data_IF_882965726780
#
_entry.id   IF_882965726780
#
_cell.length_a   1.000
_cell.length_b   1.000
_cell.length_c   1.000
_cell.angle_alpha   90.00
_cell.angle_beta   90.00
_cell.angle_gamma   90.00
#
_symmetry.space_group_name_H-M   'P 1'
#
loop_
_entity.id
_entity.type
_entity.pdbx_description
1 polymer ?
2 non-polymer ?
3 non-polymer ?
4 non-polymer ?
5 non-polymer ?
6 non-polymer ?
7 water ?
#
# COMPACT_ATOMS: atom_id res chain seq x y z
N UNK A 1 11.36 13.99 -0.23
CA UNK A 1 10.04 14.48 -0.62
C UNK A 1 9.29 14.93 0.61
N UNK A 2 8.35 15.79 0.38
CA UNK A 2 7.38 16.11 1.43
C UNK A 2 6.62 14.82 1.75
N UNK A 3 6.36 14.60 3.03
CA UNK A 3 5.62 13.42 3.51
C UNK A 3 4.52 13.90 4.45
N UNK A 4 3.50 13.09 4.61
CA UNK A 4 2.40 13.40 5.54
C UNK A 4 1.36 14.32 5.01
N UNK A 5 1.32 14.53 3.69
CA UNK A 5 0.34 15.40 3.03
C UNK A 5 -0.55 14.54 2.12
N UNK A 6 -1.85 14.66 2.27
CA UNK A 6 -2.81 13.84 1.53
C UNK A 6 -3.95 14.68 0.99
N UNK A 7 -4.38 14.39 -0.25
CA UNK A 7 -5.56 15.02 -0.79
C UNK A 7 -6.73 14.10 -0.66
N UNK A 8 -7.69 14.48 0.18
CA UNK A 8 -8.91 13.74 0.38
C UNK A 8 -9.99 14.31 -0.55
N UNK A 9 -11.07 13.58 -0.79
CA UNK A 9 -12.22 14.20 -1.47
C UNK A 9 -12.70 15.37 -0.62
N UNK A 10 -13.20 16.41 -1.28
CA UNK A 10 -13.65 17.60 -0.57
C UNK A 10 -14.82 17.32 0.36
N UNK A 11 -14.87 18.09 1.45
CA UNK A 11 -16.02 18.12 2.33
C UNK A 11 -16.42 16.75 2.85
N UNK A 12 -15.41 15.95 3.20
CA UNK A 12 -15.61 14.57 3.56
C UNK A 12 -15.15 14.32 5.00
N UNK A 13 -15.98 13.61 5.73
CA UNK A 13 -15.65 13.16 7.10
C UNK A 13 -14.56 12.10 7.05
N UNK A 14 -13.60 12.23 7.97
CA UNK A 14 -12.51 11.22 8.05
C UNK A 14 -12.10 11.06 9.50
N UNK A 15 -11.52 9.91 9.80
CA UNK A 15 -10.95 9.68 11.14
C UNK A 15 -9.46 9.83 11.15
N UNK A 16 -8.94 10.30 12.25
CA UNK A 16 -7.47 10.37 12.46
C UNK A 16 -7.15 9.83 13.85
N UNK A 17 -6.19 8.94 13.93
CA UNK A 17 -5.81 8.25 15.19
C UNK A 17 -4.30 8.21 15.26
N UNK A 18 -3.74 8.54 16.42
CA UNK A 18 -2.28 8.54 16.64
C UNK A 18 -1.87 7.62 17.77
N UNK A 19 -0.81 6.87 17.53
CA UNK A 19 -0.23 5.89 18.46
C UNK A 19 1.18 6.35 18.78
N UNK A 20 1.65 6.10 20.01
CA UNK A 20 3.04 6.46 20.39
C UNK A 20 3.87 5.23 20.76
N UNK A 21 5.15 5.27 20.36
CA UNK A 21 6.13 4.22 20.66
C UNK A 21 7.52 4.84 20.79
N UNK A 22 7.72 5.55 21.90
CA UNK A 22 8.92 6.34 22.11
C UNK A 22 9.05 6.76 23.56
N UNK A 23 10.30 6.93 24.00
CA UNK A 23 10.51 7.54 25.32
C UNK A 23 10.09 9.01 25.33
N UNK A 24 10.01 9.68 24.19
CA UNK A 24 9.70 11.09 24.15
C UNK A 24 8.22 11.34 24.02
N UNK A 25 7.73 12.42 24.61
CA UNK A 25 6.35 12.86 24.41
C UNK A 25 6.18 13.31 22.95
N UNK A 26 5.16 12.75 22.27
CA UNK A 26 4.85 13.06 20.91
C UNK A 26 3.81 14.16 20.84
N UNK A 27 4.00 15.11 19.94
CA UNK A 27 3.04 16.13 19.60
C UNK A 27 2.65 15.92 18.13
N UNK A 28 1.40 15.56 17.91
CA UNK A 28 0.87 15.33 16.55
C UNK A 28 -0.07 16.46 16.20
N UNK A 29 0.21 17.21 15.16
CA UNK A 29 -0.67 18.27 14.68
C UNK A 29 -1.34 17.83 13.39
N UNK A 30 -2.63 18.04 13.31
CA UNK A 30 -3.44 17.73 12.13
C UNK A 30 -3.89 19.04 11.52
N UNK A 31 -3.50 19.28 10.29
CA UNK A 31 -3.81 20.51 9.55
C UNK A 31 -4.77 20.19 8.41
N UNK A 32 -5.86 20.90 8.33
CA UNK A 32 -6.85 20.76 7.28
C UNK A 32 -6.84 22.09 6.49
N UNK A 33 -6.51 22.03 5.22
CA UNK A 33 -6.41 23.23 4.39
C UNK A 33 -5.55 24.30 5.03
N UNK A 34 -4.40 23.85 5.50
CA UNK A 34 -3.35 24.69 6.05
C UNK A 34 -3.63 25.31 7.42
N UNK A 35 -4.67 24.83 8.12
CA UNK A 35 -4.99 25.30 9.47
C UNK A 35 -4.94 24.14 10.44
N UNK A 36 -4.23 24.29 11.56
CA UNK A 36 -4.19 23.24 12.59
C UNK A 36 -5.57 23.14 13.21
N UNK A 37 -6.19 21.97 13.19
CA UNK A 37 -7.50 21.72 13.72
C UNK A 37 -7.52 20.68 14.84
N UNK A 38 -6.39 20.00 15.09
CA UNK A 38 -6.28 19.09 16.23
C UNK A 38 -4.80 18.93 16.58
N UNK A 39 -4.53 18.81 17.89
CA UNK A 39 -3.22 18.54 18.41
C UNK A 39 -3.35 17.44 19.45
N UNK A 40 -2.64 16.34 19.26
CA UNK A 40 -2.61 15.21 20.18
C UNK A 40 -1.24 15.19 20.86
N UNK A 41 -1.28 15.01 22.20
CA UNK A 41 -0.04 15.01 22.99
C UNK A 41 -0.05 13.82 23.93
N UNK A 42 1.02 13.02 23.92
CA UNK A 42 1.12 11.94 24.90
C UNK A 42 2.39 11.18 24.75
N UNK A 43 2.60 10.22 25.67
CA UNK A 43 3.84 9.42 25.67
C UNK A 43 3.52 7.99 25.96
N UNK A 44 4.09 7.08 25.20
CA UNK A 44 3.96 5.65 25.43
C UNK A 44 5.10 4.93 24.74
N UNK A 45 5.58 3.83 25.33
CA UNK A 45 6.44 2.89 24.61
C UNK A 45 5.68 1.61 24.27
N UNK A 46 4.36 1.62 24.33
CA UNK A 46 3.56 0.44 24.09
C UNK A 46 2.32 0.68 23.26
N UNK A 47 2.45 1.56 22.26
CA UNK A 47 1.42 1.74 21.25
C UNK A 47 0.14 2.34 21.77
N UNK A 48 0.16 3.08 22.86
CA UNK A 48 -1.06 3.73 23.34
C UNK A 48 -1.56 4.72 22.32
N UNK A 49 -2.88 4.83 22.27
CA UNK A 49 -3.55 5.84 21.47
C UNK A 49 -3.47 7.15 22.19
N UNK A 50 -2.80 8.11 21.61
CA UNK A 50 -2.65 9.46 22.23
C UNK A 50 -3.70 10.42 21.74
N UNK A 51 -4.47 10.06 20.70
CA UNK A 51 -5.56 10.88 20.23
C UNK A 51 -6.31 10.23 19.12
N UNK A 52 -7.61 10.49 19.01
CA UNK A 52 -8.43 10.03 17.88
C UNK A 52 -9.55 11.05 17.72
N UNK A 53 -9.84 11.44 16.49
CA UNK A 53 -10.85 12.46 16.21
C UNK A 53 -11.51 12.18 14.90
N UNK A 54 -12.72 12.65 14.71
CA UNK A 54 -13.40 12.72 13.42
C UNK A 54 -13.39 14.17 12.96
N UNK A 55 -12.93 14.42 11.74
CA UNK A 55 -12.81 15.74 11.18
C UNK A 55 -13.40 15.79 9.79
N UNK A 56 -13.52 17.00 9.25
CA UNK A 56 -13.99 17.19 7.87
C UNK A 56 -12.90 17.77 7.01
N UNK A 57 -12.72 17.27 5.78
CA UNK A 57 -11.62 17.70 4.92
C UNK A 57 -11.80 19.07 4.25
N UNK A 58 -12.98 19.63 4.38
CA UNK A 58 -13.25 21.02 3.86
C UNK A 58 -13.17 21.15 2.36
N UNK A 59 -13.13 22.40 1.93
CA UNK A 59 -13.21 22.65 0.48
C UNK A 59 -12.06 22.14 -0.34
N UNK A 60 -10.84 22.27 0.17
CA UNK A 60 -9.65 21.88 -0.56
C UNK A 60 -9.24 20.41 -0.40
N UNK A 61 -9.77 19.75 0.63
CA UNK A 61 -9.45 18.36 0.89
C UNK A 61 -8.04 18.10 1.40
N UNK A 62 -7.25 19.13 1.72
CA UNK A 62 -5.86 18.93 2.08
C UNK A 62 -5.75 18.57 3.54
N UNK A 63 -5.12 17.44 3.83
CA UNK A 63 -4.83 17.01 5.20
C UNK A 63 -3.34 16.81 5.34
N UNK A 64 -2.73 17.45 6.32
CA UNK A 64 -1.30 17.35 6.60
C UNK A 64 -1.04 17.00 8.04
N UNK A 65 -0.17 16.04 8.27
CA UNK A 65 0.25 15.61 9.61
C UNK A 65 1.64 16.09 9.87
N UNK A 66 1.82 16.74 11.03
CA UNK A 66 3.15 17.13 11.51
C UNK A 66 3.39 16.48 12.86
N UNK A 67 4.60 16.01 13.09
CA UNK A 67 4.99 15.39 14.36
C UNK A 67 6.22 16.04 14.90
N UNK A 68 6.19 16.43 16.19
CA UNK A 68 7.38 16.97 16.86
C UNK A 68 7.53 16.36 18.24
N UNK A 69 8.76 16.45 18.77
CA UNK A 69 9.08 16.00 20.13
C UNK A 69 9.85 17.16 20.76
N UNK A 70 9.27 17.73 21.82
CA UNK A 70 9.91 18.88 22.53
C UNK A 70 10.28 19.99 21.56
N UNK A 71 9.38 20.25 20.61
CA UNK A 71 9.53 21.29 19.62
C UNK A 71 10.37 20.97 18.40
N UNK A 72 11.01 19.82 18.34
CA UNK A 72 11.88 19.45 17.20
C UNK A 72 11.10 18.51 16.25
N UNK A 73 11.07 18.86 14.97
CA UNK A 73 10.26 18.11 14.01
C UNK A 73 10.88 16.71 13.79
N UNK A 74 10.02 15.70 13.84
CA UNK A 74 10.39 14.35 13.50
C UNK A 74 10.43 14.20 11.98
N UNK A 75 11.23 13.21 11.56
CA UNK A 75 11.29 12.87 10.13
C UNK A 75 10.09 11.96 9.81
N UNK A 76 9.37 12.26 8.75
CA UNK A 76 8.14 11.54 8.38
C UNK A 76 8.30 10.62 7.19
N UNK A 77 7.51 9.56 7.18
CA UNK A 77 7.30 8.70 6.00
C UNK A 77 5.81 8.45 5.87
N UNK A 78 5.32 8.35 4.64
CA UNK A 78 3.87 8.21 4.44
C UNK A 78 3.50 7.56 3.14
N UNK A 79 2.26 7.04 3.08
CA UNK A 79 1.68 6.49 1.82
C UNK A 79 0.19 6.44 2.00
N UNK A 80 -0.56 6.39 0.90
CA UNK A 80 -2.01 6.14 0.92
C UNK A 80 -2.29 4.83 0.21
N UNK A 81 -3.21 4.04 0.77
CA UNK A 81 -3.60 2.76 0.17
C UNK A 81 -5.12 2.71 0.10
N UNK A 82 -5.62 2.15 -1.00
CA UNK A 82 -7.07 2.04 -1.23
C UNK A 82 -7.39 0.57 -1.49
N UNK A 83 -8.35 0.04 -0.73
CA UNK A 83 -8.81 -1.35 -0.84
C UNK A 83 -10.23 -1.36 -1.38
N UNK A 84 -10.50 -2.36 -2.23
CA UNK A 84 -11.81 -2.55 -2.89
C UNK A 84 -12.32 -1.32 -3.60
N UNK A 85 -11.37 -0.50 -4.08
CA UNK A 85 -11.66 0.75 -4.78
C UNK A 85 -12.52 1.72 -3.99
N UNK A 86 -12.53 1.57 -2.67
CA UNK A 86 -13.44 2.38 -1.83
C UNK A 86 -12.85 2.78 -0.46
N UNK A 87 -12.16 1.88 0.17
CA UNK A 87 -11.68 2.07 1.56
C UNK A 87 -10.28 2.67 1.55
N UNK A 88 -10.15 3.85 2.12
CA UNK A 88 -8.87 4.59 2.06
C UNK A 88 -8.17 4.66 3.42
N UNK A 89 -6.88 4.45 3.37
CA UNK A 89 -5.98 4.66 4.52
C UNK A 89 -4.89 5.63 4.10
N UNK A 90 -4.65 6.66 4.90
CA UNK A 90 -3.45 7.50 4.73
C UNK A 90 -2.61 7.27 5.99
N UNK A 91 -1.38 6.83 5.78
CA UNK A 91 -0.53 6.26 6.84
C UNK A 91 0.72 7.12 7.00
N UNK A 92 1.07 7.41 8.27
CA UNK A 92 2.28 8.20 8.58
C UNK A 92 3.09 7.51 9.66
N UNK A 93 4.39 7.36 9.43
CA UNK A 93 5.33 7.01 10.49
C UNK A 93 6.25 8.18 10.72
N UNK A 94 6.91 8.17 11.88
CA UNK A 94 7.80 9.28 12.24
C UNK A 94 8.93 8.80 13.13
N UNK A 95 10.09 9.48 12.98
CA UNK A 95 11.30 9.13 13.70
C UNK A 95 11.86 10.35 14.41
N UNK A 96 12.03 10.19 15.73
CA UNK A 96 12.48 11.30 16.62
C UNK A 96 13.95 11.19 16.97
N UNK A 97 14.63 10.13 16.52
CA UNK A 97 16.02 9.89 16.91
C UNK A 97 16.78 9.17 15.80
N UNK A 98 17.58 8.16 16.16
CA UNK A 98 18.49 7.54 15.19
C UNK A 98 18.31 6.05 14.97
N UNK A 99 17.37 5.39 15.66
CA UNK A 99 17.17 3.96 15.47
C UNK A 99 16.38 3.57 14.24
N UNK A 100 15.71 4.55 13.65
CA UNK A 100 14.99 4.37 12.39
C UNK A 100 13.93 3.30 12.44
N UNK A 101 13.23 3.18 13.59
CA UNK A 101 12.04 2.34 13.62
C UNK A 101 10.80 3.05 13.03
N UNK A 102 10.80 4.36 12.96
CA UNK A 102 9.75 5.15 12.33
C UNK A 102 8.37 4.90 12.95
N UNK A 103 8.34 4.46 14.22
CA UNK A 103 7.06 4.19 14.89
C UNK A 103 6.82 5.14 16.06
N UNK A 104 7.62 6.20 16.16
CA UNK A 104 7.64 6.97 17.40
C UNK A 104 6.31 7.66 17.64
N UNK A 105 5.75 8.22 16.58
CA UNK A 105 4.32 8.47 16.44
C UNK A 105 3.88 7.84 15.13
N UNK A 106 2.83 7.07 15.19
CA UNK A 106 2.19 6.43 14.01
C UNK A 106 0.83 7.06 13.88
N UNK A 107 0.48 7.53 12.68
CA UNK A 107 -0.83 8.18 12.47
C UNK A 107 -1.55 7.46 11.35
N UNK A 108 -2.82 7.12 11.62
CA UNK A 108 -3.69 6.48 10.63
C UNK A 108 -4.89 7.39 10.39
N UNK A 109 -5.10 7.75 9.11
CA UNK A 109 -6.26 8.50 8.66
C UNK A 109 -7.11 7.52 7.84
N UNK A 110 -8.42 7.46 8.07
CA UNK A 110 -9.29 6.53 7.33
C UNK A 110 -10.56 7.21 6.88
N UNK A 111 -11.02 6.83 5.69
CA UNK A 111 -12.31 7.33 5.15
C UNK A 111 -12.74 6.33 4.08
N UNK A 112 -14.02 6.31 3.67
CA UNK A 112 -15.11 7.06 4.25
C UNK A 112 -15.54 6.51 5.59
N UNK A 113 -16.31 7.30 6.30
CA UNK A 113 -16.94 6.89 7.57
C UNK A 113 -18.42 6.58 7.33
N UNK A 114 -19.05 6.02 8.34
CA UNK A 114 -20.52 5.83 8.30
C UNK A 114 -20.96 4.49 7.80
N UNK B 1 -9.44 -14.85 -3.14
CA UNK B 1 -8.30 -15.17 -2.27
C UNK B 1 -8.73 -15.04 -0.84
N UNK B 2 -8.04 -15.78 -0.01
CA UNK B 2 -8.21 -15.60 1.42
C UNK B 2 -7.72 -14.18 1.76
N UNK B 3 -8.40 -13.54 2.69
CA UNK B 3 -8.10 -12.19 3.14
C UNK B 3 -8.04 -12.16 4.65
N UNK B 4 -7.36 -11.17 5.23
CA UNK B 4 -7.26 -11.01 6.67
C UNK B 4 -6.27 -11.92 7.37
N UNK B 5 -5.37 -12.55 6.62
CA UNK B 5 -4.33 -13.45 7.17
C UNK B 5 -2.98 -12.84 6.87
N UNK B 6 -2.15 -12.69 7.89
CA UNK B 6 -0.84 -12.06 7.75
C UNK B 6 0.22 -12.86 8.46
N UNK B 7 1.41 -12.95 7.84
CA UNK B 7 2.56 -13.58 8.50
C UNK B 7 3.46 -12.49 9.04
N UNK B 8 3.52 -12.39 10.36
CA UNK B 8 4.41 -11.46 11.05
C UNK B 8 5.72 -12.16 11.38
N UNK B 9 6.76 -11.38 11.66
CA UNK B 9 7.98 -12.00 12.24
C UNK B 9 7.60 -12.70 13.54
N UNK B 10 8.28 -13.81 13.84
CA UNK B 10 8.01 -14.55 15.05
C UNK B 10 8.26 -13.77 16.32
N UNK B 11 7.47 -14.10 17.33
CA UNK B 11 7.69 -13.63 18.70
C UNK B 11 7.83 -12.14 18.82
N UNK B 12 6.95 -11.44 18.09
CA UNK B 12 7.03 -9.99 17.97
C UNK B 12 5.76 -9.36 18.53
N UNK B 13 5.97 -8.29 19.32
CA UNK B 13 4.85 -7.50 19.84
C UNK B 13 4.23 -6.70 18.68
N UNK B 14 2.91 -6.65 18.66
CA UNK B 14 2.18 -5.88 17.63
C UNK B 14 0.93 -5.28 18.22
N UNK B 15 0.44 -4.21 17.60
CA UNK B 15 -0.84 -3.62 18.01
C UNK B 15 -1.95 -3.98 17.07
N UNK B 16 -3.15 -4.13 17.58
CA UNK B 16 -4.35 -4.32 16.76
C UNK B 16 -5.43 -3.37 17.27
N UNK B 17 -6.06 -2.64 16.36
CA UNK B 17 -7.06 -1.63 16.67
C UNK B 17 -8.19 -1.76 15.69
N UNK B 18 -9.45 -1.68 16.18
CA UNK B 18 -10.63 -1.79 15.31
C UNK B 18 -11.55 -0.61 15.45
N UNK B 19 -12.14 -0.18 14.33
CA UNK B 19 -13.07 0.93 14.23
C UNK B 19 -14.39 0.40 13.66
N UNK B 20 -15.52 0.98 14.05
CA UNK B 20 -16.83 0.59 13.50
C UNK B 20 -17.50 1.73 12.72
N UNK B 21 -18.15 1.36 11.61
CA UNK B 21 -18.89 2.30 10.74
C UNK B 21 -20.08 1.59 10.11
N UNK B 22 -21.09 1.28 10.92
CA UNK B 22 -22.21 0.48 10.46
C UNK B 22 -23.36 0.53 11.46
N UNK B 23 -24.58 0.31 10.96
CA UNK B 23 -25.71 0.08 11.88
C UNK B 23 -25.60 -1.24 12.58
N UNK B 24 -24.86 -2.20 12.00
CA UNK B 24 -24.71 -3.53 12.59
C UNK B 24 -23.58 -3.59 13.60
N UNK B 25 -23.79 -4.35 14.67
CA UNK B 25 -22.81 -4.49 15.75
C UNK B 25 -21.71 -5.41 15.26
N UNK B 26 -20.47 -4.95 15.32
CA UNK B 26 -19.31 -5.66 14.81
C UNK B 26 -18.66 -6.49 15.91
N UNK B 27 -18.32 -7.74 15.59
CA UNK B 27 -17.51 -8.61 16.42
C UNK B 27 -16.25 -8.94 15.63
N UNK B 28 -15.13 -8.45 16.13
CA UNK B 28 -13.81 -8.69 15.48
C UNK B 28 -13.06 -9.73 16.33
N UNK B 29 -12.69 -10.85 15.73
CA UNK B 29 -11.90 -11.87 16.41
C UNK B 29 -10.50 -11.90 15.87
N UNK B 30 -9.54 -11.93 16.78
CA UNK B 30 -8.13 -11.94 16.44
C UNK B 30 -7.58 -13.28 16.85
N UNK B 31 -7.05 -14.02 15.88
CA UNK B 31 -6.39 -15.29 16.13
C UNK B 31 -4.90 -15.17 15.91
N UNK B 32 -4.11 -15.67 16.85
CA UNK B 32 -2.66 -15.79 16.72
C UNK B 32 -2.32 -17.25 16.73
N UNK B 33 -1.70 -17.70 15.66
CA UNK B 33 -1.38 -19.15 15.49
C UNK B 33 -2.59 -20.01 15.79
N UNK B 34 -3.72 -19.62 15.20
CA UNK B 34 -4.97 -20.36 15.21
C UNK B 34 -5.68 -20.43 16.56
N UNK B 35 -5.33 -19.55 17.49
CA UNK B 35 -6.01 -19.45 18.80
C UNK B 35 -6.58 -18.02 18.93
N UNK B 36 -7.83 -17.91 19.37
CA UNK B 36 -8.43 -16.62 19.63
C UNK B 36 -7.77 -15.99 20.82
N UNK B 37 -7.21 -14.80 20.67
CA UNK B 37 -6.53 -14.09 21.73
C UNK B 37 -7.12 -12.71 22.02
N UNK B 38 -8.05 -12.22 21.18
CA UNK B 38 -8.74 -10.97 21.44
C UNK B 38 -10.06 -10.97 20.67
N UNK B 39 -11.05 -10.32 21.28
CA UNK B 39 -12.36 -10.10 20.66
C UNK B 39 -12.76 -8.67 20.97
N UNK B 40 -13.09 -7.90 19.91
CA UNK B 40 -13.58 -6.54 20.07
C UNK B 40 -14.98 -6.44 19.56
N UNK B 41 -15.87 -5.76 20.30
CA UNK B 41 -17.28 -5.69 19.95
C UNK B 41 -17.77 -4.28 20.11
N UNK B 42 -18.52 -3.77 19.13
CA UNK B 42 -19.20 -2.48 19.32
C UNK B 42 -20.00 -2.08 18.12
N UNK B 43 -20.79 -1.04 18.32
CA UNK B 43 -21.62 -0.49 17.25
C UNK B 43 -21.44 1.01 17.19
N UNK B 44 -21.05 1.49 16.02
CA UNK B 44 -20.93 2.93 15.77
C UNK B 44 -21.11 3.20 14.30
N UNK B 45 -21.72 4.35 13.97
CA UNK B 45 -21.68 4.87 12.61
C UNK B 45 -20.71 6.04 12.46
N UNK B 46 -19.83 6.25 13.43
CA UNK B 46 -18.93 7.38 13.42
C UNK B 46 -17.51 7.03 13.84
N UNK B 47 -17.05 5.87 13.38
CA UNK B 47 -15.63 5.51 13.51
C UNK B 47 -15.16 5.31 14.94
N UNK B 48 -16.08 4.95 15.87
CA UNK B 48 -15.61 4.69 17.21
C UNK B 48 -14.59 3.55 17.24
N UNK B 49 -13.61 3.68 18.10
CA UNK B 49 -12.65 2.62 18.35
C UNK B 49 -13.32 1.60 19.25
N UNK B 50 -13.50 0.40 18.75
CA UNK B 50 -14.19 -0.66 19.49
C UNK B 50 -13.18 -1.55 20.22
N UNK B 51 -11.90 -1.41 19.97
CA UNK B 51 -10.88 -2.09 20.77
C UNK B 51 -9.49 -1.74 20.27
N UNK B 52 -8.52 -1.84 21.17
CA UNK B 52 -7.11 -1.73 20.81
C UNK B 52 -6.32 -2.54 21.83
N UNK B 53 -5.39 -3.38 21.38
CA UNK B 53 -4.66 -4.28 22.27
C UNK B 53 -3.27 -4.50 21.72
N UNK B 54 -2.34 -4.84 22.61
CA UNK B 54 -1.01 -5.29 22.25
C UNK B 54 -0.93 -6.79 22.43
N UNK B 55 -0.44 -7.49 21.43
CA UNK B 55 -0.34 -8.94 21.42
C UNK B 55 1.05 -9.34 20.96
N UNK B 56 1.35 -10.63 21.11
CA UNK B 56 2.60 -11.21 20.62
C UNK B 56 2.31 -12.21 19.53
N UNK B 57 3.09 -12.18 18.44
CA UNK B 57 2.83 -13.03 17.28
C UNK B 57 3.21 -14.50 17.45
N UNK B 58 3.93 -14.81 18.53
CA UNK B 58 4.26 -16.22 18.85
C UNK B 58 5.20 -16.88 17.88
N UNK B 59 5.31 -18.19 18.04
CA UNK B 59 6.30 -18.91 17.23
C UNK B 59 6.10 -18.91 15.74
N UNK B 60 4.83 -19.05 15.33
CA UNK B 60 4.48 -19.12 13.91
C UNK B 60 4.29 -17.78 13.22
N UNK B 61 4.07 -16.73 13.98
CA UNK B 61 3.80 -15.40 13.44
C UNK B 61 2.47 -15.23 12.73
N UNK B 62 1.57 -16.19 12.81
CA UNK B 62 0.34 -16.13 12.00
C UNK B 62 -0.70 -15.29 12.73
N UNK B 63 -1.20 -14.25 12.09
CA UNK B 63 -2.27 -13.42 12.63
C UNK B 63 -3.44 -13.44 11.65
N UNK B 64 -4.62 -13.78 12.15
CA UNK B 64 -5.82 -13.77 11.32
C UNK B 64 -6.92 -12.95 11.96
N UNK B 65 -7.57 -12.12 11.16
CA UNK B 65 -8.72 -11.34 11.57
C UNK B 65 -9.98 -11.89 10.93
N UNK B 66 -11.01 -12.12 11.76
CA UNK B 66 -12.34 -12.47 11.29
C UNK B 66 -13.32 -11.44 11.81
N UNK B 67 -14.34 -11.11 11.01
CA UNK B 67 -15.38 -10.15 11.41
C UNK B 67 -16.74 -10.73 11.18
N UNK B 68 -17.61 -10.63 12.19
CA UNK B 68 -19.01 -11.06 12.02
C UNK B 68 -19.96 -10.05 12.61
N UNK B 69 -21.20 -10.09 12.15
CA UNK B 69 -22.28 -9.25 12.63
C UNK B 69 -23.45 -10.18 12.94
N UNK B 70 -23.82 -10.26 14.23
CA UNK B 70 -24.90 -11.17 14.68
C UNK B 70 -24.71 -12.58 14.15
N UNK B 71 -23.46 -13.06 14.22
CA UNK B 71 -23.15 -14.42 13.83
C UNK B 71 -22.85 -14.64 12.36
N UNK B 72 -23.06 -13.67 11.49
CA UNK B 72 -22.85 -13.84 10.05
C UNK B 72 -21.50 -13.21 9.64
N UNK B 73 -20.70 -13.97 8.92
CA UNK B 73 -19.37 -13.51 8.51
C UNK B 73 -19.44 -12.38 7.52
N UNK B 74 -18.70 -11.32 7.77
CA UNK B 74 -18.49 -10.23 6.82
C UNK B 74 -17.49 -10.62 5.76
N UNK B 75 -17.63 -10.00 4.61
CA UNK B 75 -16.66 -10.18 3.52
C UNK B 75 -15.46 -9.28 3.80
N UNK B 76 -14.26 -9.84 3.70
CA UNK B 76 -13.02 -9.11 4.02
C UNK B 76 -12.20 -8.71 2.84
N UNK B 77 -11.50 -7.59 2.98
CA UNK B 77 -10.44 -7.18 2.03
C UNK B 77 -9.24 -6.76 2.86
N UNK B 78 -8.03 -7.00 2.35
CA UNK B 78 -6.82 -6.74 3.16
C UNK B 78 -5.59 -6.51 2.34
N UNK B 79 -4.60 -5.89 2.97
CA UNK B 79 -3.25 -5.76 2.36
C UNK B 79 -2.27 -5.41 3.47
N UNK B 80 -0.98 -5.59 3.21
CA UNK B 80 0.10 -5.16 4.11
C UNK B 80 0.93 -4.12 3.40
N UNK B 81 1.34 -3.08 4.12
CA UNK B 81 2.23 -2.05 3.56
C UNK B 81 3.37 -1.83 4.52
N UNK B 82 4.55 -1.63 3.95
CA UNK B 82 5.78 -1.41 4.74
C UNK B 82 6.39 -0.08 4.31
N UNK B 83 6.64 0.82 5.27
CA UNK B 83 7.29 2.12 5.04
C UNK B 83 8.68 2.12 5.65
N UNK B 84 9.60 2.80 4.98
CA UNK B 84 11.02 2.93 5.42
C UNK B 84 11.66 1.60 5.68
N UNK B 85 11.21 0.57 4.97
CA UNK B 85 11.70 -0.81 5.14
C UNK B 85 11.64 -1.32 6.56
N UNK B 86 10.75 -0.77 7.36
CA UNK B 86 10.71 -1.12 8.79
C UNK B 86 9.33 -1.06 9.44
N UNK B 87 8.53 -0.08 9.07
CA UNK B 87 7.24 0.17 9.72
C UNK B 87 6.15 -0.57 8.96
N UNK B 88 5.48 -1.50 9.63
CA UNK B 88 4.49 -2.38 8.99
C UNK B 88 3.07 -2.10 9.42
N UNK B 89 2.18 -2.08 8.43
CA UNK B 89 0.73 -2.01 8.64
C UNK B 89 0.09 -3.20 7.97
N UNK B 90 -0.77 -3.91 8.65
CA UNK B 90 -1.62 -4.95 8.06
C UNK B 90 -3.05 -4.43 8.22
N UNK B 91 -3.75 -4.25 7.10
CA UNK B 91 -5.00 -3.49 7.03
C UNK B 91 -6.14 -4.41 6.59
N UNK B 92 -7.28 -4.29 7.27
CA UNK B 92 -8.47 -5.06 6.91
C UNK B 92 -9.68 -4.14 6.83
N UNK B 93 -10.45 -4.30 5.75
CA UNK B 93 -11.80 -3.75 5.68
C UNK B 93 -12.79 -4.88 5.63
N UNK B 94 -14.05 -4.56 5.94
CA UNK B 94 -15.07 -5.60 5.98
C UNK B 94 -16.43 -5.01 5.60
N UNK B 95 -17.25 -5.87 4.98
CA UNK B 95 -18.58 -5.45 4.48
C UNK B 95 -19.62 -6.42 5.01
N UNK B 96 -20.61 -5.84 5.71
CA UNK B 96 -21.68 -6.62 6.36
C UNK B 96 -22.98 -6.63 5.57
N UNK B 97 -23.04 -5.92 4.45
CA UNK B 97 -24.32 -5.77 3.74
C UNK B 97 -24.06 -5.52 2.26
N UNK B 98 -24.76 -4.54 1.68
CA UNK B 98 -24.87 -4.41 0.22
C UNK B 98 -24.34 -3.12 -0.38
N UNK B 99 -23.83 -2.19 0.41
CA UNK B 99 -23.34 -0.94 -0.14
C UNK B 99 -21.88 -0.94 -0.55
N UNK B 100 -21.14 -1.97 -0.16
CA UNK B 100 -19.73 -2.13 -0.57
C UNK B 100 -18.83 -0.96 -0.18
N UNK B 101 -19.09 -0.36 0.99
CA UNK B 101 -18.15 0.63 1.52
C UNK B 101 -16.94 -0.03 2.23
N UNK B 102 -17.07 -1.27 2.65
CA UNK B 102 -15.99 -2.03 3.25
C UNK B 102 -15.39 -1.38 4.49
N UNK B 103 -16.13 -0.51 5.18
CA UNK B 103 -15.65 0.18 6.36
C UNK B 103 -16.38 -0.25 7.63
N UNK B 104 -17.18 -1.30 7.52
CA UNK B 104 -18.15 -1.60 8.59
C UNK B 104 -17.44 -1.96 9.89
N UNK B 105 -16.39 -2.77 9.75
CA UNK B 105 -15.31 -2.82 10.74
C UNK B 105 -14.02 -2.62 9.96
N UNK B 106 -13.19 -1.74 10.46
CA UNK B 106 -11.85 -1.47 9.90
C UNK B 106 -10.84 -1.90 10.92
N UNK B 107 -9.85 -2.70 10.56
CA UNK B 107 -8.85 -3.20 11.51
C UNK B 107 -7.47 -2.82 11.02
N UNK B 108 -6.68 -2.24 11.92
CA UNK B 108 -5.29 -1.86 11.66
C UNK B 108 -4.39 -2.62 12.63
N UNK B 109 -3.45 -3.38 12.08
CA UNK B 109 -2.39 -4.07 12.83
C UNK B 109 -1.10 -3.32 12.53
N UNK B 110 -0.30 -2.99 13.55
CA UNK B 110 0.96 -2.27 13.33
C UNK B 110 2.10 -2.87 14.14
N UNK B 111 3.28 -2.90 13.56
CA UNK B 111 4.50 -3.32 14.25
C UNK B 111 5.68 -2.71 13.52
N UNK B 112 6.88 -2.63 14.12
CA UNK B 112 7.17 -2.97 15.51
C UNK B 112 6.65 -1.94 16.47
N UNK B 113 6.60 -2.32 17.74
CA UNK B 113 6.24 -1.40 18.84
C UNK B 113 7.50 -1.01 19.59
N UNK B 114 7.35 -0.06 20.50
CA UNK B 114 8.43 0.32 21.42
C UNK B 114 9.27 1.44 20.96
N UNK C 1 13.80 10.26 5.36
CA UNK C 1 14.16 8.84 5.55
C UNK C 1 14.86 8.35 4.31
N UNK C 2 15.67 7.35 4.49
CA UNK C 2 16.23 6.65 3.34
C UNK C 2 15.04 5.99 2.62
N UNK C 3 15.10 6.02 1.30
CA UNK C 3 14.06 5.45 0.43
C UNK C 3 14.73 4.57 -0.61
N UNK C 4 13.97 3.63 -1.16
CA UNK C 4 14.47 2.76 -2.23
C UNK C 4 15.28 1.59 -1.74
N UNK C 5 15.22 1.26 -0.45
CA UNK C 5 15.92 0.12 0.13
C UNK C 5 14.90 -0.88 0.65
N UNK C 6 15.03 -2.14 0.24
CA UNK C 6 14.07 -3.18 0.62
C UNK C 6 14.77 -4.43 1.06
N UNK C 7 14.28 -5.10 2.09
CA UNK C 7 14.79 -6.39 2.52
C UNK C 7 13.89 -7.49 1.96
N UNK C 8 14.41 -8.25 1.03
CA UNK C 8 13.73 -9.38 0.42
C UNK C 8 14.09 -10.64 1.19
N UNK C 9 13.28 -11.69 1.08
CA UNK C 9 13.74 -13.00 1.56
C UNK C 9 15.03 -13.39 0.87
N UNK C 10 15.91 -14.09 1.59
CA UNK C 10 17.19 -14.48 1.02
C UNK C 10 17.07 -15.39 -0.19
N UNK C 11 18.03 -15.26 -1.08
CA UNK C 11 18.23 -16.19 -2.18
C UNK C 11 16.97 -16.39 -3.03
N UNK C 12 16.30 -15.28 -3.30
CA UNK C 12 15.02 -15.29 -3.96
C UNK C 12 15.09 -14.54 -5.29
N UNK C 13 14.56 -15.15 -6.33
CA UNK C 13 14.43 -14.52 -7.64
C UNK C 13 13.40 -13.41 -7.59
N UNK C 14 13.73 -12.27 -8.19
CA UNK C 14 12.78 -11.14 -8.27
C UNK C 14 12.92 -10.42 -9.58
N UNK C 15 11.87 -9.73 -9.99
CA UNK C 15 11.93 -8.91 -11.19
C UNK C 15 12.08 -7.45 -10.85
N UNK C 16 12.77 -6.71 -11.71
CA UNK C 16 12.88 -5.26 -11.56
C UNK C 16 12.67 -4.61 -12.92
N UNK C 17 11.79 -3.62 -13.00
CA UNK C 17 11.39 -2.99 -14.23
C UNK C 17 11.34 -1.49 -14.00
N UNK C 18 11.84 -0.70 -14.97
CA UNK C 18 11.80 0.75 -14.85
C UNK C 18 11.13 1.41 -16.04
N UNK C 19 10.37 2.47 -15.78
CA UNK C 19 9.64 3.26 -16.73
C UNK C 19 10.15 4.69 -16.64
N UNK C 20 10.18 5.43 -17.76
CA UNK C 20 10.58 6.84 -17.76
C UNK C 20 9.48 7.78 -18.17
N UNK C 21 9.40 8.96 -17.51
CA UNK C 21 8.43 10.02 -17.78
C UNK C 21 9.04 11.39 -17.47
N UNK C 22 9.98 11.78 -18.30
CA UNK C 22 10.77 13.02 -18.06
C UNK C 22 11.50 13.42 -19.34
N UNK C 23 11.77 14.71 -19.45
CA UNK C 23 12.71 15.19 -20.50
C UNK C 23 14.10 14.71 -20.28
N UNK C 24 14.51 14.37 -19.04
CA UNK C 24 15.84 13.96 -18.75
C UNK C 24 16.08 12.49 -18.95
N UNK C 25 17.28 12.11 -19.37
CA UNK C 25 17.71 10.74 -19.42
C UNK C 25 17.84 10.23 -17.98
N UNK C 26 17.17 9.11 -17.69
CA UNK C 26 17.19 8.48 -16.39
C UNK C 26 18.20 7.38 -16.33
N UNK C 27 18.96 7.29 -15.27
CA UNK C 27 19.88 6.20 -15.02
C UNK C 27 19.43 5.52 -13.73
N UNK C 28 18.99 4.27 -13.82
CA UNK C 28 18.55 3.47 -12.67
C UNK C 28 19.59 2.42 -12.35
N UNK C 29 20.09 2.44 -11.13
CA UNK C 29 21.08 1.45 -10.65
C UNK C 29 20.41 0.54 -9.66
N UNK C 30 20.61 -0.77 -9.82
CA UNK C 30 20.09 -1.76 -8.89
C UNK C 30 21.27 -2.41 -8.18
N UNK C 31 21.29 -2.27 -6.86
CA UNK C 31 22.30 -2.92 -6.03
C UNK C 31 21.70 -4.06 -5.23
N UNK C 32 22.35 -5.19 -5.24
CA UNK C 32 21.98 -6.33 -4.41
C UNK C 32 23.13 -6.58 -3.46
N UNK C 33 22.84 -6.53 -2.18
CA UNK C 33 23.89 -6.66 -1.13
C UNK C 33 25.09 -5.77 -1.45
N UNK C 34 24.77 -4.53 -1.77
CA UNK C 34 25.70 -3.43 -1.97
C UNK C 34 26.60 -3.54 -3.21
N UNK C 35 26.22 -4.38 -4.17
CA UNK C 35 26.93 -4.52 -5.45
C UNK C 35 25.96 -4.19 -6.59
N UNK C 36 26.41 -3.39 -7.54
CA UNK C 36 25.62 -3.05 -8.70
C UNK C 36 25.48 -4.28 -9.57
N UNK C 37 24.25 -4.69 -9.85
CA UNK C 37 23.96 -5.87 -10.66
C UNK C 37 23.09 -5.56 -11.88
N UNK C 38 22.55 -4.34 -12.00
CA UNK C 38 21.84 -3.93 -13.19
C UNK C 38 21.86 -2.41 -13.29
N UNK C 39 21.91 -1.91 -14.52
CA UNK C 39 21.79 -0.49 -14.82
C UNK C 39 20.90 -0.28 -16.01
N UNK C 40 19.87 0.55 -15.90
CA UNK C 40 18.98 0.90 -16.98
C UNK C 40 19.14 2.37 -17.33
N UNK C 41 19.26 2.72 -18.60
CA UNK C 41 19.41 4.11 -19.05
C UNK C 41 18.44 4.37 -20.17
N UNK C 42 17.68 5.43 -20.10
CA UNK C 42 16.80 5.82 -21.20
C UNK C 42 16.04 7.05 -20.97
N UNK C 43 15.36 7.56 -21.98
CA UNK C 43 14.56 8.76 -21.89
C UNK C 43 13.23 8.52 -22.59
N UNK C 44 12.16 8.92 -21.93
CA UNK C 44 10.83 8.92 -22.48
C UNK C 44 9.95 9.91 -21.74
N UNK C 45 8.99 10.52 -22.38
CA UNK C 45 7.92 11.23 -21.73
C UNK C 45 6.58 10.47 -21.92
N UNK C 46 6.64 9.18 -22.26
CA UNK C 46 5.43 8.41 -22.47
C UNK C 46 5.52 7.00 -21.89
N UNK C 47 6.14 6.88 -20.74
CA UNK C 47 6.15 5.62 -19.97
C UNK C 47 6.87 4.47 -20.64
N UNK C 48 7.83 4.73 -21.49
CA UNK C 48 8.62 3.62 -22.06
C UNK C 48 9.30 2.84 -20.98
N UNK C 49 9.38 1.54 -21.19
CA UNK C 49 10.18 0.67 -20.37
C UNK C 49 11.64 0.84 -20.73
N UNK C 50 12.46 1.28 -19.80
CA UNK C 50 13.89 1.48 -20.06
C UNK C 50 14.71 0.28 -19.64
N UNK C 51 14.11 -0.68 -18.93
CA UNK C 51 14.79 -1.92 -18.60
C UNK C 51 13.92 -2.85 -17.79
N UNK C 52 14.17 -4.14 -17.89
CA UNK C 52 13.52 -5.13 -17.05
C UNK C 52 14.46 -6.32 -16.93
N UNK C 53 14.69 -6.84 -15.74
CA UNK C 53 15.63 -7.94 -15.52
C UNK C 53 15.15 -8.80 -14.39
N UNK C 54 15.58 -10.05 -14.38
CA UNK C 54 15.40 -10.96 -13.26
C UNK C 54 16.72 -11.10 -12.53
N UNK C 55 16.68 -10.96 -11.22
CA UNK C 55 17.86 -10.99 -10.36
C UNK C 55 17.61 -11.89 -9.17
N UNK C 56 18.65 -12.17 -8.41
CA UNK C 56 18.53 -12.95 -7.18
C UNK C 56 18.92 -12.11 -5.99
N UNK C 57 18.17 -12.17 -4.88
CA UNK C 57 18.41 -11.31 -3.74
C UNK C 57 19.62 -11.70 -2.88
N UNK C 58 20.18 -12.89 -3.14
CA UNK C 58 21.41 -13.31 -2.46
C UNK C 58 21.25 -13.56 -0.98
N UNK C 59 22.39 -13.71 -0.32
CA UNK C 59 22.36 -14.12 1.07
C UNK C 59 21.74 -13.10 2.02
N UNK C 60 22.03 -11.81 1.82
CA UNK C 60 21.51 -10.77 2.68
C UNK C 60 20.11 -10.26 2.36
N UNK C 61 19.65 -10.51 1.15
CA UNK C 61 18.33 -10.04 0.70
C UNK C 61 18.22 -8.56 0.48
N UNK C 62 19.30 -7.78 0.55
CA UNK C 62 19.20 -6.32 0.47
C UNK C 62 19.13 -5.89 -0.98
N UNK C 63 18.08 -5.15 -1.35
CA UNK C 63 17.96 -4.57 -2.67
C UNK C 63 17.82 -3.06 -2.54
N UNK C 64 18.65 -2.32 -3.26
CA UNK C 64 18.56 -0.86 -3.27
C UNK C 64 18.48 -0.32 -4.67
N UNK C 65 17.56 0.61 -4.88
CA UNK C 65 17.38 1.31 -6.13
C UNK C 65 17.91 2.73 -5.98
N UNK C 66 18.76 3.14 -6.92
CA UNK C 66 19.22 4.52 -7.03
C UNK C 66 18.84 5.06 -8.37
N UNK C 67 18.45 6.30 -8.45
CA UNK C 67 18.11 6.96 -9.71
C UNK C 67 18.88 8.27 -9.80
N UNK C 68 19.55 8.47 -10.94
CA UNK C 68 20.22 9.75 -11.17
C UNK C 68 19.93 10.26 -12.57
N UNK C 69 19.98 11.58 -12.69
CA UNK C 69 19.66 12.28 -13.95
C UNK C 69 20.80 13.28 -14.12
N UNK C 70 21.56 13.15 -15.20
CA UNK C 70 22.66 14.10 -15.50
C UNK C 70 23.59 14.28 -14.33
N UNK C 71 23.92 13.18 -13.65
CA UNK C 71 24.86 13.16 -12.58
C UNK C 71 24.35 13.51 -11.21
N UNK C 72 23.07 13.86 -11.09
CA UNK C 72 22.50 14.26 -9.78
C UNK C 72 21.58 13.13 -9.33
N UNK C 73 21.62 12.80 -8.06
CA UNK C 73 20.62 11.89 -7.47
C UNK C 73 19.26 12.50 -7.47
N UNK C 74 18.24 11.74 -7.94
CA UNK C 74 16.87 12.16 -7.86
C UNK C 74 16.36 11.90 -6.45
N UNK C 75 15.33 12.65 -6.09
CA UNK C 75 14.68 12.43 -4.81
C UNK C 75 13.74 11.22 -4.94
N UNK C 76 13.86 10.28 -4.02
CA UNK C 76 13.11 9.03 -4.10
C UNK C 76 11.99 8.96 -3.09
N UNK C 77 10.92 8.25 -3.49
CA UNK C 77 9.87 7.85 -2.56
C UNK C 77 9.61 6.35 -2.81
N UNK C 78 9.29 5.61 -1.76
CA UNK C 78 9.13 4.17 -1.90
C UNK C 78 8.24 3.55 -0.86
N UNK C 79 7.71 2.37 -1.18
CA UNK C 79 6.92 1.56 -0.23
C UNK C 79 6.89 0.14 -0.71
N UNK C 80 6.62 -0.82 0.17
CA UNK C 80 6.39 -2.23 -0.20
C UNK C 80 4.96 -2.58 0.14
N UNK C 81 4.29 -3.32 -0.77
CA UNK C 81 2.90 -3.73 -0.57
C UNK C 81 2.85 -5.25 -0.82
N UNK C 82 2.07 -5.93 0.00
CA UNK C 82 1.92 -7.38 -0.07
C UNK C 82 0.42 -7.69 -0.20
N UNK C 83 0.07 -8.44 -1.23
CA UNK C 83 -1.32 -8.89 -1.49
C UNK C 83 -1.44 -10.36 -1.26
N UNK C 84 -2.60 -10.76 -0.70
CA UNK C 84 -2.89 -12.20 -0.43
C UNK C 84 -1.82 -12.87 0.42
N UNK C 85 -1.15 -12.05 1.26
CA UNK C 85 -0.05 -12.54 2.11
C UNK C 85 1.05 -13.26 1.38
N UNK C 86 1.22 -12.96 0.10
CA UNK C 86 2.19 -13.71 -0.72
C UNK C 86 2.83 -12.91 -1.85
N UNK C 87 2.07 -12.05 -2.51
CA UNK C 87 2.53 -11.35 -3.71
C UNK C 87 3.10 -10.00 -3.29
N UNK C 88 4.40 -9.78 -3.56
CA UNK C 88 5.09 -8.59 -3.10
C UNK C 88 5.44 -7.63 -4.21
N UNK C 89 5.22 -6.35 -3.95
CA UNK C 89 5.67 -5.24 -4.80
C UNK C 89 6.54 -4.32 -3.98
N UNK C 90 7.70 -3.96 -4.48
CA UNK C 90 8.51 -2.87 -3.90
C UNK C 90 8.51 -1.78 -4.95
N UNK C 91 8.05 -0.60 -4.59
CA UNK C 91 7.70 0.49 -5.52
C UNK C 91 8.59 1.70 -5.24
N UNK C 92 9.11 2.30 -6.32
CA UNK C 92 9.93 3.51 -6.23
C UNK C 92 9.45 4.54 -7.22
N UNK C 93 9.25 5.77 -6.73
CA UNK C 93 9.10 6.94 -7.61
C UNK C 93 10.29 7.85 -7.42
N UNK C 94 10.51 8.70 -8.40
CA UNK C 94 11.67 9.60 -8.33
C UNK C 94 11.36 10.90 -9.03
N UNK C 95 11.99 11.98 -8.49
CA UNK C 95 11.78 13.33 -8.99
C UNK C 95 13.12 13.97 -9.29
N UNK C 96 13.25 14.41 -10.54
CA UNK C 96 14.52 15.01 -11.05
C UNK C 96 14.46 16.52 -11.13
N UNK C 97 13.34 17.13 -10.76
CA UNK C 97 13.14 18.57 -10.87
C UNK C 97 12.25 19.08 -9.73
N UNK C 98 11.34 19.99 -10.03
CA UNK C 98 10.55 20.70 -9.01
C UNK C 98 9.05 20.59 -9.21
N UNK C 99 8.55 19.87 -10.23
CA UNK C 99 7.11 19.71 -10.41
C UNK C 99 6.47 18.65 -9.50
N UNK C 100 7.30 17.83 -8.89
CA UNK C 100 6.86 16.87 -7.88
C UNK C 100 5.83 15.88 -8.38
N UNK C 101 5.96 15.46 -9.65
CA UNK C 101 5.14 14.33 -10.12
C UNK C 101 5.70 12.97 -9.69
N UNK C 102 6.99 12.90 -9.35
CA UNK C 102 7.64 11.70 -8.84
C UNK C 102 7.51 10.49 -9.80
N UNK C 103 7.33 10.75 -11.09
CA UNK C 103 7.20 9.66 -12.07
C UNK C 103 8.36 9.64 -13.05
N UNK C 104 9.43 10.42 -12.76
CA UNK C 104 10.45 10.67 -13.78
C UNK C 104 11.16 9.38 -14.15
N UNK C 105 11.48 8.60 -13.14
CA UNK C 105 11.73 7.16 -13.29
C UNK C 105 10.86 6.48 -12.26
N UNK C 106 10.11 5.48 -12.70
CA UNK C 106 9.25 4.65 -11.82
C UNK C 106 9.83 3.26 -11.84
N UNK C 107 10.06 2.66 -10.69
CA UNK C 107 10.65 1.33 -10.62
C UNK C 107 9.76 0.41 -9.84
N UNK C 108 9.51 -0.77 -10.42
CA UNK C 108 8.68 -1.81 -9.79
C UNK C 108 9.52 -3.07 -9.63
N UNK C 109 9.62 -3.55 -8.39
CA UNK C 109 10.23 -4.80 -8.06
C UNK C 109 9.11 -5.75 -7.66
N UNK C 110 9.10 -6.99 -8.19
CA UNK C 110 8.04 -7.96 -7.84
C UNK C 110 8.60 -9.33 -7.57
N UNK C 111 8.01 -10.01 -6.59
CA UNK C 111 8.36 -11.41 -6.28
C UNK C 111 7.15 -12.01 -5.57
N UNK C 112 7.01 -13.34 -5.51
CA UNK C 112 7.89 -14.34 -6.14
C UNK C 112 7.65 -14.39 -7.65
N UNK C 113 8.61 -15.01 -8.34
CA UNK C 113 8.50 -15.30 -9.76
C UNK C 113 8.20 -16.76 -9.97
N UNK C 114 7.92 -17.10 -11.24
CA UNK C 114 7.77 -18.49 -11.64
C UNK C 114 6.38 -19.04 -11.52
N UNK D 1 -14.90 -9.50 -2.30
CA UNK D 1 -15.06 -8.16 -2.93
C UNK D 1 -14.64 -8.28 -4.38
N UNK D 2 -15.20 -7.41 -5.18
CA UNK D 2 -14.71 -7.21 -6.53
C UNK D 2 -13.25 -6.75 -6.45
N UNK D 3 -12.43 -7.28 -7.34
CA UNK D 3 -11.00 -6.92 -7.42
C UNK D 3 -10.68 -6.54 -8.87
N UNK D 4 -9.62 -5.74 -9.04
CA UNK D 4 -9.16 -5.35 -10.38
C UNK D 4 -9.94 -4.21 -11.00
N UNK D 5 -10.72 -3.48 -10.22
CA UNK D 5 -11.49 -2.31 -10.68
C UNK D 5 -10.98 -1.09 -9.99
N UNK D 6 -10.65 -0.06 -10.76
CA UNK D 6 -10.07 1.17 -10.21
C UNK D 6 -10.73 2.39 -10.81
N UNK D 7 -10.97 3.42 -9.99
CA UNK D 7 -11.46 4.69 -10.47
C UNK D 7 -10.28 5.66 -10.59
N UNK D 8 -9.93 5.99 -11.82
CA UNK D 8 -8.90 6.96 -12.12
C UNK D 8 -9.54 8.34 -12.29
N UNK D 9 -8.72 9.39 -12.19
CA UNK D 9 -9.23 10.71 -12.60
C UNK D 9 -9.65 10.66 -14.05
N UNK D 10 -10.71 11.41 -14.40
CA UNK D 10 -11.24 11.37 -15.75
C UNK D 10 -10.24 11.89 -16.77
N UNK D 11 -10.34 11.35 -17.98
CA UNK D 11 -9.63 11.85 -19.14
C UNK D 11 -8.12 11.96 -18.93
N UNK D 12 -7.56 10.94 -18.29
CA UNK D 12 -6.18 10.94 -17.89
C UNK D 12 -5.42 9.79 -18.53
N UNK D 13 -4.24 10.11 -19.05
CA UNK D 13 -3.33 9.11 -19.61
C UNK D 13 -2.77 8.23 -18.50
N UNK D 14 -2.72 6.93 -18.77
CA UNK D 14 -2.13 5.98 -17.81
C UNK D 14 -1.42 4.87 -18.53
N UNK D 15 -0.47 4.23 -17.87
CA UNK D 15 0.18 3.06 -18.41
C UNK D 15 -0.33 1.77 -17.82
N UNK D 16 -0.36 0.71 -18.61
CA UNK D 16 -0.73 -0.62 -18.14
C UNK D 16 0.29 -1.62 -18.67
N UNK D 17 0.85 -2.44 -17.79
CA UNK D 17 1.92 -3.38 -18.11
C UNK D 17 1.63 -4.71 -17.46
N UNK D 18 1.79 -5.80 -18.20
CA UNK D 18 1.50 -7.14 -17.66
C UNK D 18 2.73 -8.07 -17.77
N UNK D 19 2.95 -8.84 -16.73
CA UNK D 19 4.04 -9.77 -16.57
C UNK D 19 3.45 -11.17 -16.40
N UNK D 20 4.11 -12.21 -16.90
CA UNK D 20 3.62 -13.59 -16.78
C UNK D 20 4.59 -14.45 -15.95
N UNK D 21 4.03 -15.32 -15.12
CA UNK D 21 4.76 -16.28 -14.28
C UNK D 21 3.95 -17.57 -14.08
N UNK D 22 3.80 -18.31 -15.17
CA UNK D 22 2.89 -19.47 -15.17
C UNK D 22 3.16 -20.36 -16.38
N UNK D 23 2.89 -21.67 -16.21
CA UNK D 23 2.84 -22.56 -17.35
C UNK D 23 1.66 -22.29 -18.25
N UNK D 24 0.62 -21.63 -17.75
CA UNK D 24 -0.59 -21.32 -18.53
C UNK D 24 -0.40 -20.04 -19.33
N UNK D 25 -0.97 -19.99 -20.50
CA UNK D 25 -0.97 -18.80 -21.35
C UNK D 25 -1.95 -17.81 -20.75
N UNK D 26 -1.48 -16.58 -20.46
CA UNK D 26 -2.28 -15.56 -19.81
C UNK D 26 -2.93 -14.64 -20.79
N UNK D 27 -4.20 -14.35 -20.65
CA UNK D 27 -4.93 -13.36 -21.41
C UNK D 27 -5.36 -12.27 -20.44
N UNK D 28 -4.79 -11.05 -20.64
CA UNK D 28 -5.15 -9.90 -19.83
C UNK D 28 -6.00 -8.97 -20.67
N UNK D 29 -7.23 -8.69 -20.22
CA UNK D 29 -8.10 -7.73 -20.89
C UNK D 29 -8.23 -6.49 -20.06
N UNK D 30 -8.08 -5.35 -20.73
CA UNK D 30 -8.18 -4.05 -20.08
C UNK D 30 -9.44 -3.37 -20.61
N UNK D 31 -10.37 -3.05 -19.72
CA UNK D 31 -11.57 -2.34 -20.06
C UNK D 31 -11.55 -0.95 -19.49
N UNK D 32 -11.86 0.04 -20.32
CA UNK D 32 -12.02 1.42 -19.89
C UNK D 32 -13.47 1.79 -20.11
N UNK D 33 -14.14 2.17 -19.02
CA UNK D 33 -15.57 2.47 -19.07
C UNK D 33 -16.35 1.37 -19.80
N UNK D 34 -16.06 0.14 -19.42
CA UNK D 34 -16.75 -1.08 -19.84
C UNK D 34 -16.54 -1.47 -21.30
N UNK D 35 -15.50 -0.94 -21.94
CA UNK D 35 -15.14 -1.31 -23.32
C UNK D 35 -13.70 -1.86 -23.31
N UNK D 36 -13.49 -2.98 -24.00
CA UNK D 36 -12.14 -3.53 -24.11
C UNK D 36 -11.31 -2.63 -24.99
N UNK D 37 -10.19 -2.16 -24.47
CA UNK D 37 -9.29 -1.26 -25.22
C UNK D 37 -7.88 -1.82 -25.34
N UNK D 38 -7.54 -2.91 -24.66
CA UNK D 38 -6.25 -3.58 -24.81
C UNK D 38 -6.39 -5.03 -24.39
N UNK D 39 -5.68 -5.91 -25.07
CA UNK D 39 -5.62 -7.34 -24.75
C UNK D 39 -4.20 -7.79 -24.92
N UNK D 40 -3.62 -8.45 -23.92
CA UNK D 40 -2.29 -9.04 -24.02
C UNK D 40 -2.45 -10.56 -23.86
N UNK D 41 -1.84 -11.38 -24.71
CA UNK D 41 -1.85 -12.83 -24.55
C UNK D 41 -0.45 -13.38 -24.70
N UNK D 42 0.09 -14.02 -23.69
CA UNK D 42 1.45 -14.55 -23.74
C UNK D 42 1.78 -15.48 -22.64
N UNK D 43 2.99 -16.00 -22.61
CA UNK D 43 3.36 -17.04 -21.64
C UNK D 43 4.78 -16.88 -21.22
N UNK D 44 5.07 -16.99 -19.95
CA UNK D 44 6.42 -17.02 -19.39
C UNK D 44 6.39 -17.61 -17.99
N UNK D 45 7.44 -18.26 -17.55
CA UNK D 45 7.68 -18.54 -16.16
C UNK D 45 8.84 -17.71 -15.59
N UNK D 46 9.22 -16.65 -16.29
CA UNK D 46 10.41 -15.85 -15.95
C UNK D 46 10.04 -14.33 -15.93
N UNK D 47 8.82 -13.97 -15.58
CA UNK D 47 8.44 -12.55 -15.44
C UNK D 47 8.52 -11.76 -16.73
N UNK D 48 8.40 -12.41 -17.88
CA UNK D 48 8.42 -11.65 -19.14
C UNK D 48 7.24 -10.75 -19.25
N UNK D 49 7.49 -9.60 -19.86
CA UNK D 49 6.45 -8.62 -20.14
C UNK D 49 5.67 -9.05 -21.35
N UNK D 50 4.38 -9.28 -21.19
CA UNK D 50 3.54 -9.69 -22.32
C UNK D 50 2.87 -8.50 -23.01
N UNK D 51 2.90 -7.31 -22.38
CA UNK D 51 2.41 -6.14 -23.04
C UNK D 51 2.56 -4.91 -22.16
N UNK D 52 2.62 -3.76 -22.80
CA UNK D 52 2.61 -2.48 -22.09
C UNK D 52 2.01 -1.44 -23.06
N UNK D 53 1.04 -0.69 -22.58
CA UNK D 53 0.33 0.27 -23.42
C UNK D 53 -0.01 1.52 -22.64
N UNK D 54 -0.17 2.62 -23.33
CA UNK D 54 -0.66 3.86 -22.79
C UNK D 54 -2.09 4.07 -23.26
N UNK D 55 -2.98 4.36 -22.34
CA UNK D 55 -4.38 4.48 -22.57
C UNK D 55 -4.91 5.73 -21.89
N UNK D 56 -6.14 6.09 -22.24
CA UNK D 56 -6.82 7.23 -21.60
C UNK D 56 -8.01 6.74 -20.79
N UNK D 57 -8.21 7.26 -19.58
CA UNK D 57 -9.26 6.79 -18.70
C UNK D 57 -10.68 7.25 -19.05
N UNK D 58 -10.77 8.17 -20.00
CA UNK D 58 -12.09 8.60 -20.52
C UNK D 58 -12.95 9.34 -19.53
N UNK D 59 -14.21 9.52 -19.91
CA UNK D 59 -15.09 10.34 -19.09
C UNK D 59 -15.37 9.82 -17.68
N UNK D 60 -15.58 8.52 -17.57
CA UNK D 60 -15.95 7.90 -16.33
C UNK D 60 -14.75 7.50 -15.43
N UNK D 61 -13.56 7.43 -16.00
CA UNK D 61 -12.37 7.03 -15.27
C UNK D 61 -12.31 5.57 -14.84
N UNK D 62 -13.25 4.71 -15.27
CA UNK D 62 -13.30 3.34 -14.79
C UNK D 62 -12.33 2.46 -15.55
N UNK D 63 -11.41 1.81 -14.86
CA UNK D 63 -10.47 0.86 -15.45
C UNK D 63 -10.67 -0.48 -14.78
N UNK D 64 -10.86 -1.53 -15.57
CA UNK D 64 -11.03 -2.89 -15.04
C UNK D 64 -10.07 -3.83 -15.73
N UNK D 65 -9.40 -4.66 -14.95
CA UNK D 65 -8.51 -5.71 -15.44
C UNK D 65 -9.18 -7.06 -15.23
N UNK D 66 -9.22 -7.86 -16.29
CA UNK D 66 -9.67 -9.24 -16.23
C UNK D 66 -8.56 -10.13 -16.72
N UNK D 67 -8.35 -11.26 -16.06
CA UNK D 67 -7.34 -12.22 -16.43
C UNK D 67 -7.94 -13.61 -16.60
N UNK D 68 -7.66 -14.26 -17.73
CA UNK D 68 -8.12 -15.62 -17.96
C UNK D 68 -7.03 -16.48 -18.55
N UNK D 69 -7.17 -17.79 -18.39
CA UNK D 69 -6.28 -18.78 -18.94
C UNK D 69 -7.13 -19.81 -19.66
N UNK D 70 -6.95 -19.92 -20.97
CA UNK D 70 -7.75 -20.88 -21.81
C UNK D 70 -9.26 -20.69 -21.54
N UNK D 71 -9.70 -19.45 -21.42
CA UNK D 71 -11.10 -19.12 -21.24
C UNK D 71 -11.65 -19.16 -19.82
N UNK D 72 -10.83 -19.57 -18.85
CA UNK D 72 -11.28 -19.67 -17.44
C UNK D 72 -10.74 -18.48 -16.64
N UNK D 73 -11.60 -17.79 -15.93
CA UNK D 73 -11.20 -16.59 -15.18
C UNK D 73 -10.29 -16.95 -14.03
N UNK D 74 -9.18 -16.23 -13.90
CA UNK D 74 -8.29 -16.34 -12.74
C UNK D 74 -8.89 -15.56 -11.57
N UNK D 75 -8.49 -15.97 -10.39
CA UNK D 75 -8.85 -15.26 -9.18
C UNK D 75 -7.92 -14.05 -9.01
N UNK D 76 -8.51 -12.89 -8.79
CA UNK D 76 -7.76 -11.62 -8.70
C UNK D 76 -7.61 -11.10 -7.29
N UNK D 77 -6.49 -10.42 -7.07
CA UNK D 77 -6.28 -9.61 -5.86
C UNK D 77 -5.71 -8.26 -6.33
N UNK D 78 -6.09 -7.18 -5.63
CA UNK D 78 -5.70 -5.84 -6.10
C UNK D 78 -5.66 -4.81 -5.01
N UNK D 79 -4.91 -3.75 -5.26
CA UNK D 79 -4.91 -2.56 -4.37
C UNK D 79 -4.40 -1.37 -5.13
N UNK D 80 -4.66 -0.17 -4.64
CA UNK D 80 -4.08 1.07 -5.20
C UNK D 80 -3.22 1.69 -4.14
N UNK D 81 -2.04 2.18 -4.52
CA UNK D 81 -1.12 2.86 -3.59
C UNK D 81 -0.70 4.16 -4.21
N UNK D 82 -0.61 5.20 -3.37
CA UNK D 82 -0.25 6.56 -3.81
C UNK D 82 0.97 7.00 -2.99
N UNK D 83 2.04 7.37 -3.69
CA UNK D 83 3.27 7.89 -3.07
C UNK D 83 3.42 9.37 -3.38
N UNK D 84 3.94 10.11 -2.39
CA UNK D 84 4.17 11.57 -2.50
C UNK D 84 2.92 12.32 -2.86
N UNK D 85 1.75 11.76 -2.49
CA UNK D 85 0.45 12.36 -2.81
C UNK D 85 0.22 12.62 -4.29
N UNK D 86 0.93 11.90 -5.14
CA UNK D 86 0.88 12.18 -6.58
C UNK D 86 1.06 10.97 -7.49
N UNK D 87 1.95 10.06 -7.12
CA UNK D 87 2.31 8.91 -7.96
C UNK D 87 1.42 7.74 -7.60
N UNK D 88 0.63 7.28 -8.58
CA UNK D 88 -0.36 6.24 -8.35
C UNK D 88 0.01 4.93 -9.01
N UNK D 89 -0.17 3.84 -8.24
CA UNK D 89 -0.04 2.48 -8.75
C UNK D 89 -1.36 1.77 -8.50
N UNK D 90 -1.92 1.13 -9.51
CA UNK D 90 -3.03 0.21 -9.32
C UNK D 90 -2.47 -1.17 -9.68
N UNK D 91 -2.51 -2.10 -8.73
CA UNK D 91 -1.77 -3.36 -8.78
C UNK D 91 -2.75 -4.53 -8.80
N UNK D 92 -2.48 -5.50 -9.66
CA UNK D 92 -3.31 -6.72 -9.74
C UNK D 92 -2.42 -7.93 -9.76
N UNK D 93 -2.75 -8.91 -8.91
CA UNK D 93 -2.19 -10.26 -9.02
C UNK D 93 -3.31 -11.20 -9.39
N UNK D 94 -2.91 -12.37 -9.90
CA UNK D 94 -3.92 -13.33 -10.35
C UNK D 94 -3.40 -14.75 -10.18
N UNK D 95 -4.36 -15.64 -9.91
CA UNK D 95 -4.04 -17.05 -9.67
C UNK D 95 -4.89 -17.93 -10.55
N UNK D 96 -4.19 -18.76 -11.34
CA UNK D 96 -4.85 -19.63 -12.35
C UNK D 96 -4.99 -21.07 -11.88
N UNK D 97 -4.50 -21.37 -10.67
CA UNK D 97 -4.52 -22.73 -10.16
C UNK D 97 -4.66 -22.74 -8.63
N UNK D 98 -3.89 -23.58 -7.95
CA UNK D 98 -4.06 -23.79 -6.51
C UNK D 98 -2.81 -23.56 -5.69
N UNK D 99 -1.68 -23.15 -6.28
CA UNK D 99 -0.51 -22.89 -5.47
C UNK D 99 -0.50 -21.54 -4.76
N UNK D 100 -1.39 -20.64 -5.17
CA UNK D 100 -1.62 -19.39 -4.51
C UNK D 100 -0.40 -18.50 -4.44
N UNK D 101 0.42 -18.52 -5.51
CA UNK D 101 1.47 -17.49 -5.65
C UNK D 101 0.93 -16.16 -6.16
N UNK D 102 -0.22 -16.16 -6.80
CA UNK D 102 -0.90 -14.92 -7.28
C UNK D 102 -0.04 -14.11 -8.22
N UNK D 103 0.91 -14.73 -8.89
CA UNK D 103 1.80 -14.01 -9.80
C UNK D 103 1.62 -14.42 -11.25
N UNK D 104 0.57 -15.21 -11.53
CA UNK D 104 0.51 -15.89 -12.81
C UNK D 104 0.41 -14.91 -13.97
N UNK D 105 -0.42 -13.89 -13.77
CA UNK D 105 -0.31 -12.61 -14.49
C UNK D 105 -0.28 -11.55 -13.43
N UNK D 106 0.70 -10.64 -13.52
CA UNK D 106 0.82 -9.48 -12.64
C UNK D 106 0.58 -8.26 -13.50
N UNK D 107 -0.29 -7.36 -13.09
CA UNK D 107 -0.59 -6.16 -13.89
C UNK D 107 -0.33 -4.93 -13.06
N UNK D 108 0.43 -4.00 -13.63
CA UNK D 108 0.73 -2.71 -12.99
C UNK D 108 0.16 -1.60 -13.86
N UNK D 109 -0.71 -0.78 -13.27
CA UNK D 109 -1.23 0.45 -13.86
C UNK D 109 -0.57 1.61 -13.15
N UNK D 110 -0.05 2.59 -13.90
CA UNK D 110 0.63 3.75 -13.27
C UNK D 110 0.20 5.04 -13.91
N UNK D 111 0.03 6.06 -13.08
CA UNK D 111 -0.25 7.43 -13.56
C UNK D 111 0.23 8.39 -12.48
N UNK D 112 0.41 9.69 -12.79
CA UNK D 112 0.37 10.30 -14.09
C UNK D 112 1.57 9.91 -14.95
N UNK D 113 1.44 10.16 -16.25
CA UNK D 113 2.53 10.01 -17.18
C UNK D 113 3.09 11.37 -17.57
N UNK D 114 4.22 11.35 -18.27
CA UNK D 114 4.76 12.60 -18.83
C UNK D 114 5.75 13.31 -17.95
#
# INVERSE_FOLDING_TARGET
>A
ATQGVFTLPANTQFGVTAFANSAGTQTVNVQVNNETVATFTGQSTNNAIIGSKVLNSGGGGKVQILVSVNGRSSDLVSAQVILANELNFALVGSEDSTDNDYNDAVVVINWPLG
>B
ATQGVFTLPANTQFGVTAFANSAGTQTVNVQVNNETVATFTGQSTNNAIIGSKVLNSGGGGKVQILVSVNGRSSDLVSAQVILANELNFALVGSEDSTDNDYNDAVVVINWPLG
>C
ATQGVFTLPANTQFGVTAFANSAGTQTVNVQVNNETVATFTGQSTNNAIIGSKVLNSGGGGKVQILVSVNGRSSDLVSAQVILANELNFALVGSEDSTDNDYNDAVVVINWPLG
>D
ATQGVFTLPANTQFGVTAFANSAGTQTVNVQVNNETVATFTGQSTNNAIIGSKVLNSGGGGKVQILVSVNGRSSDLVSAQVILANELNFALVGSEDSTDNDYNDAVVVINWPLG
#
